data_IF_895318110380
#
_entry.id   IF_895318110380
#
_cell.length_a   1.000
_cell.length_b   1.000
_cell.length_c   1.000
_cell.angle_alpha   90.00
_cell.angle_beta   90.00
_cell.angle_gamma   90.00
#
_symmetry.space_group_name_H-M   'P 1'
#
loop_
_entity.id
_entity.type
_entity.pdbx_description
1 polymer ?
#
# COMPACT_ATOMS: atom_id res chain seq x y z
N UNK A 1 6.08 -36.77 -5.30
CA UNK A 1 6.14 -36.44 -4.42
C UNK A 1 5.49 -34.66 -3.86
N UNK A 2 6.61 -33.41 -4.55
CA UNK A 2 5.88 -32.44 -4.13
C UNK A 2 4.45 -32.42 -4.91
N UNK A 3 4.17 -32.49 -6.25
CA UNK A 3 3.05 -32.46 -6.46
C UNK A 3 1.71 -32.57 -5.47
N UNK A 4 2.03 -34.05 -5.05
CA UNK A 4 0.66 -35.35 -4.54
C UNK A 4 0.79 -33.96 -2.88
N UNK A 5 1.60 -33.11 -1.96
CA UNK A 5 1.63 -32.81 -1.17
C UNK A 5 1.10 -31.03 -1.39
N UNK A 6 1.18 -30.95 -2.24
CA UNK A 6 0.25 -29.53 -3.15
C UNK A 6 -1.05 -29.63 -3.31
N UNK A 7 -1.30 -30.68 -3.64
CA UNK A 7 -2.65 -31.49 -3.84
C UNK A 7 -3.52 -31.59 -2.81
N UNK A 8 -2.89 -32.04 -1.49
CA UNK A 8 -3.58 -32.00 -0.23
C UNK A 8 -3.13 -30.63 0.61
N UNK A 9 -2.77 -29.79 -0.21
CA UNK A 9 -3.15 -28.29 0.39
C UNK A 9 -1.59 -27.91 1.34
N UNK A 10 -0.65 -28.40 1.23
CA UNK A 10 0.55 -28.42 2.15
C UNK A 10 1.49 -27.94 0.54
N UNK A 11 2.02 -26.77 2.57
CA UNK A 11 3.31 -25.96 0.65
C UNK A 11 4.59 -27.17 1.23
N UNK A 12 5.13 -27.48 0.12
CA UNK A 12 6.10 -27.47 -0.58
C UNK A 12 7.31 -26.85 -0.70
N UNK A 13 8.53 -27.40 0.29
CA UNK A 13 9.71 -26.42 0.19
C UNK A 13 10.93 -27.03 -0.54
N UNK A 14 11.02 -26.71 -1.48
CA UNK A 14 12.45 -27.45 -1.91
C UNK A 14 13.84 -27.22 -0.82
N UNK A 15 14.40 -28.57 -0.87
CA UNK A 15 15.66 -28.21 0.49
C UNK A 15 16.88 -27.56 0.22
N UNK A 16 16.71 -27.12 -0.85
CA UNK A 16 17.95 -26.33 -1.29
C UNK A 16 17.18 -24.45 -1.41
N UNK A 17 15.95 -24.32 -0.48
CA UNK A 17 15.82 -22.96 -0.28
C UNK A 17 16.93 -22.20 -0.01
N UNK A 18 17.53 -20.62 -0.31
CA UNK A 18 17.89 -20.09 0.71
C UNK A 18 17.27 -19.44 1.75
N UNK A 19 17.43 -19.26 3.06
CA UNK A 19 16.73 -19.34 4.35
C UNK A 19 15.95 -17.91 4.62
N UNK A 20 16.74 -16.76 3.57
CA UNK A 20 16.35 -15.41 3.92
C UNK A 20 15.18 -15.65 2.33
N UNK A 21 14.50 -16.55 1.74
CA UNK A 21 13.60 -16.08 0.95
C UNK A 21 12.09 -16.59 1.70
N UNK A 22 11.40 -15.00 1.29
CA UNK A 22 10.31 -14.77 1.85
C UNK A 22 9.06 -15.58 0.59
N UNK A 23 8.44 -16.56 1.42
CA UNK A 23 8.14 -17.00 0.44
C UNK A 23 5.93 -16.92 0.83
N UNK A 24 5.84 -15.80 1.70
CA UNK A 24 4.65 -15.52 1.90
C UNK A 24 4.24 -14.44 0.72
N UNK A 25 3.18 -14.83 -0.40
CA UNK A 25 2.69 -14.02 -1.60
C UNK A 25 2.59 -12.32 -0.95
N UNK A 26 2.14 -12.65 -0.08
CA UNK A 26 1.34 -11.10 0.95
C UNK A 26 2.88 -10.70 1.06
N UNK A 27 3.49 -10.55 1.62
CA UNK A 27 4.81 -9.90 1.89
C UNK A 27 5.76 -9.70 0.96
N UNK A 28 5.32 -10.54 -0.68
CA UNK A 28 5.95 -9.70 -1.96
C UNK A 28 5.07 -8.35 -2.36
N UNK A 29 3.55 -8.37 -1.85
CA UNK A 29 3.02 -7.41 -2.60
C UNK A 29 2.72 -6.45 -1.36
N UNK A 30 3.38 -6.59 -0.36
CA UNK A 30 3.97 -5.18 0.89
C UNK A 30 4.64 -4.27 0.53
N UNK A 31 6.16 -5.20 0.15
CA UNK A 31 7.63 -4.77 -0.48
C UNK A 31 7.38 -3.42 -1.44
N UNK A 32 6.40 -4.30 -2.48
CA UNK A 32 6.26 -3.45 -3.66
C UNK A 32 5.21 -2.03 -3.64
N UNK A 33 4.28 -2.18 -2.65
CA UNK A 33 3.50 -1.12 -1.97
C UNK A 33 4.52 -0.34 -1.07
N UNK A 34 5.27 -0.52 -0.36
CA UNK A 34 6.25 0.23 0.64
C UNK A 34 7.52 0.65 -0.77
N UNK A 35 7.93 0.53 -1.38
CA UNK A 35 8.59 0.83 -2.87
C UNK A 35 7.69 2.17 -3.20
N UNK A 36 6.31 2.31 -3.73
CA UNK A 36 5.67 2.63 -4.75
C UNK A 36 5.54 3.93 -3.10
N UNK A 37 5.24 3.79 -2.43
CA UNK A 37 4.97 5.09 -1.09
C UNK A 37 6.25 5.80 -1.32
N UNK A 38 7.05 4.69 -1.24
CA UNK A 38 8.49 5.59 -0.84
C UNK A 38 8.83 6.33 -2.46
N UNK A 39 8.86 6.13 -3.75
CA UNK A 39 8.68 6.81 -4.27
C UNK A 39 7.55 8.24 -4.29
N UNK A 40 7.07 8.92 -3.45
CA UNK A 40 5.95 10.18 -3.12
C UNK A 40 6.88 11.32 -2.58
N UNK A 41 6.84 12.35 -3.31
CA UNK A 41 7.12 13.52 -2.55
C UNK A 41 6.80 13.68 -1.31
N UNK A 42 7.28 14.23 -0.32
CA UNK A 42 7.06 14.63 0.86
C UNK A 42 5.45 15.37 1.20
N UNK A 43 5.33 16.14 0.31
CA UNK A 43 3.98 16.72 -0.13
C UNK A 43 2.96 16.00 -0.67
N UNK A 44 3.19 14.75 -1.51
CA UNK A 44 2.42 13.88 -1.72
C UNK A 44 1.96 12.97 -0.32
N UNK A 45 3.16 12.25 0.65
CA UNK A 45 2.56 11.56 1.20
C UNK A 45 1.85 12.25 1.98
N UNK A 46 2.35 13.44 2.38
CA UNK A 46 1.73 14.29 3.64
C UNK A 46 0.07 14.10 3.13
N UNK A 47 -0.33 14.43 1.84
CA UNK A 47 -1.81 14.16 1.36
C UNK A 47 -2.28 13.15 1.04
N UNK A 48 -1.40 12.02 1.01
CA UNK A 48 -2.09 10.39 1.13
C UNK A 48 -2.38 10.24 2.35
N UNK A 49 -1.63 10.72 3.73
CA UNK A 49 -1.87 10.18 4.80
C UNK A 49 -3.29 10.96 5.68
N UNK A 50 -3.52 12.03 4.80
CA UNK A 50 -4.74 12.75 4.94
C UNK A 50 -6.01 11.96 4.30
N UNK A 51 -5.84 11.63 3.22
CA UNK A 51 -6.69 10.37 2.50
C UNK A 51 -6.91 9.51 3.21
N UNK A 52 -5.45 8.60 3.67
CA UNK A 52 -5.88 7.69 4.45
C UNK A 52 -6.99 8.07 5.80
N UNK A 53 -6.88 9.42 6.40
CA UNK A 53 -7.69 9.40 7.59
C UNK A 53 -8.94 9.87 6.98
N UNK A 54 -9.65 9.74 5.40
CA UNK A 54 -10.85 9.93 5.43
C UNK A 54 -11.07 11.62 5.11
N UNK A 55 -10.18 12.48 4.98
CA UNK A 55 -10.25 13.74 5.12
C UNK A 55 -10.44 14.09 3.40
N UNK A 56 -11.94 14.86 3.01
CA UNK A 56 -12.12 15.16 1.79
C UNK A 56 -11.10 16.09 0.85
N UNK A 57 -11.06 16.21 -0.32
CA UNK A 57 -10.00 17.13 -0.56
C UNK A 57 -9.95 18.69 -0.48
N UNK A 58 -11.40 19.07 -0.42
CA UNK A 58 -11.82 20.44 0.37
C UNK A 58 -11.15 20.72 1.51
N UNK A 59 -11.21 19.69 2.43
CA UNK A 59 -10.73 19.55 3.97
C UNK A 59 -9.21 19.86 3.95
N UNK A 60 -8.32 19.14 3.06
CA UNK A 60 -7.06 18.68 2.73
C UNK A 60 -6.46 20.39 2.18
N UNK A 61 -7.36 20.76 1.46
CA UNK A 61 -7.17 21.94 0.55
C UNK A 61 -6.97 23.32 1.97
N UNK A 62 -7.90 23.33 2.52
CA UNK A 62 -8.20 23.90 3.90
C UNK A 62 -6.87 24.40 4.55
N UNK A 63 -6.41 22.57 5.28
CA UNK A 63 -5.37 22.48 5.79
C UNK A 63 -4.22 22.44 5.63
N UNK A 64 -4.11 22.87 4.23
CA UNK A 64 -2.65 23.12 3.39
C UNK A 64 -2.29 24.18 2.81
N UNK A 65 -3.75 25.55 3.23
CA UNK A 65 -3.82 26.52 2.82
C UNK A 65 -3.23 26.69 1.07
N UNK A 66 -3.66 25.43 0.48
CA UNK A 66 -4.24 25.57 -0.95
C UNK A 66 -5.19 25.85 -1.63
N UNK A 67 -5.28 25.60 -3.21
CA UNK A 67 -6.89 25.32 -4.45
C UNK A 67 -7.12 23.82 -3.54
N UNK A 68 -8.66 23.15 -3.88
CA UNK A 68 -8.92 22.30 -4.34
C UNK A 68 -8.29 21.65 -5.39
N UNK A 69 -8.06 22.01 -6.97
CA UNK A 69 -7.61 22.11 -7.97
C UNK A 69 -6.21 21.27 -7.51
N UNK A 70 -5.25 22.13 -6.81
CA UNK A 70 -4.19 22.00 -6.12
C UNK A 70 -4.28 20.12 -5.99
N UNK A 71 -4.73 19.85 -4.89
CA UNK A 71 -5.06 18.83 -4.00
C UNK A 71 -5.76 17.93 -5.27
N UNK A 72 -6.71 18.26 -6.08
CA UNK A 72 -6.54 17.02 -7.11
C UNK A 72 -5.61 16.45 -8.13
N UNK A 73 -5.10 17.41 -8.13
CA UNK A 73 -3.76 17.20 -8.79
C UNK A 73 -2.56 16.12 -8.59
N UNK A 74 -2.46 16.57 -6.99
CA UNK A 74 -1.76 15.45 -6.42
C UNK A 74 -2.49 14.88 -6.11
N UNK A 75 -3.39 14.00 -5.40
CA UNK A 75 -4.38 12.96 -5.77
C UNK A 75 -4.05 12.25 -6.85
N UNK A 76 -4.12 12.78 -7.60
CA UNK A 76 -3.81 12.38 -9.14
C UNK A 76 -2.70 11.69 -9.51
N UNK A 77 -1.58 12.31 -9.02
CA UNK A 77 -0.42 12.04 -9.03
C UNK A 77 0.14 11.13 -8.39
N UNK A 78 -0.73 10.92 -6.81
CA UNK A 78 -0.48 9.67 -6.05
C UNK A 78 -1.23 8.61 -5.93
N UNK A 79 -2.36 8.38 -6.76
CA UNK A 79 -3.37 7.33 -7.56
C UNK A 79 -2.44 6.76 -8.40
N UNK A 80 -1.58 7.10 -9.42
CA UNK A 80 -0.89 6.45 -10.62
C UNK A 80 0.50 6.29 -9.91
N UNK A 81 1.30 7.03 -8.71
CA UNK A 81 2.63 6.51 -8.39
C UNK A 81 1.96 4.93 -7.37
N UNK A 82 1.10 5.00 -6.86
CA UNK A 82 0.30 3.94 -6.13
C UNK A 82 -0.24 3.00 -7.17
N UNK A 83 -0.61 2.91 -8.24
CA UNK A 83 -1.33 2.22 -9.14
C UNK A 83 -2.61 1.67 -9.10
N UNK A 84 -3.41 2.84 -8.32
CA UNK A 84 -4.78 2.74 -7.86
C UNK A 84 -5.37 3.43 -8.52
N UNK A 85 -6.70 2.97 -8.46
CA UNK A 85 -7.50 4.17 -9.42
C UNK A 85 -8.66 5.00 -8.68
N UNK A 86 -8.72 4.80 -7.41
CA UNK A 86 -9.82 5.40 -6.65
C UNK A 86 -9.10 5.09 -5.29
N UNK A 87 -10.02 6.19 -4.53
CA UNK A 87 -9.85 6.96 -3.56
C UNK A 87 -9.96 5.73 -1.87
N UNK A 88 -10.91 4.55 -2.55
CA UNK A 88 -10.82 4.11 -1.98
C UNK A 88 -9.36 2.31 -1.69
N UNK A 89 -9.18 2.47 -2.97
CA UNK A 89 -8.11 1.58 -3.00
C UNK A 89 -6.88 1.98 -2.97
N UNK A 90 -6.44 3.19 -2.62
CA UNK A 90 -5.68 4.22 -1.83
C UNK A 90 -5.76 3.55 -0.39
N UNK A 91 -7.32 4.10 0.27
CA UNK A 91 -7.04 3.82 1.34
C UNK A 91 -7.00 3.07 2.10
N UNK A 92 -6.84 2.00 1.24
CA UNK A 92 -7.33 0.15 1.80
C UNK A 92 -5.38 -0.58 1.27
N UNK A 93 -4.92 0.25 0.37
CA UNK A 93 -3.27 -0.19 -0.02
C UNK A 93 -2.59 0.11 1.57
N UNK A 94 -3.52 1.52 1.71
CA UNK A 94 -2.34 2.26 3.17
C UNK A 94 -2.67 1.32 4.45
N UNK A 95 -4.22 0.98 4.41
CA UNK A 95 -4.16 0.20 5.45
C UNK A 95 -3.74 -1.50 5.55
N UNK A 96 -3.61 -1.63 4.29
CA UNK A 96 -2.71 -3.72 4.34
C UNK A 96 -1.45 -2.97 4.75
N UNK A 97 -0.58 -1.88 4.93
CA UNK A 97 0.44 -1.58 5.91
C UNK A 97 0.54 -1.04 7.09
N UNK A 98 -1.25 -0.75 7.65
CA UNK A 98 -0.71 -0.56 8.56
C UNK A 98 -0.96 -1.41 9.40
N UNK A 99 -1.54 -2.73 9.60
CA UNK A 99 -1.48 -4.22 9.87
C UNK A 99 -0.47 -4.18 11.46
N UNK A 100 -0.53 -2.91 12.33
CA UNK A 100 0.30 -2.38 13.68
C UNK A 100 -0.85 -1.75 14.18
N UNK A 101 -2.42 -2.44 14.08
CA UNK A 101 -3.57 -2.47 15.44
C UNK A 101 -2.97 -3.91 16.01
N UNK A 102 -1.91 -3.73 17.08
CA UNK A 102 -1.84 -4.85 18.19
C UNK A 102 -2.95 -4.68 18.60
N UNK A 103 -3.97 -5.43 18.76
CA UNK A 103 -5.21 -5.76 19.63
C UNK A 103 -4.35 -6.16 20.55
N UNK A 104 -4.40 -5.28 21.89
CA UNK A 104 -4.20 -5.74 23.22
C UNK A 104 -4.96 -6.36 23.99
#
# INVERSE_FOLDING_TARGET
>A
EAIRQVLEGDIWLPPNLPSNLNLDPRAADETALAERIQSLTPQQFRVLMMVAEGLLNKQIAYELDVSEATIKAHVTAIFRKLGVQNRTQAVLAISALNIEDKKI
#
